data_IF_362767336539
#
_entry.id   IF_362767336539
#
_cell.length_a   1.000
_cell.length_b   1.000
_cell.length_c   1.000
_cell.angle_alpha   90.00
_cell.angle_beta   90.00
_cell.angle_gamma   90.00
#
_symmetry.space_group_name_H-M   'P 1'
#
loop_
_entity.id
_entity.type
_entity.pdbx_description
1 polymer ?
#
# COMPACT_ATOMS: atom_id res chain seq x y z
N UNK A 1 4.22 29.29 -1.09
CA UNK A 1 4.08 27.81 -1.74
C UNK A 1 2.78 27.90 -3.10
N UNK A 2 3.41 27.23 -3.42
CA UNK A 2 2.29 26.66 -4.72
C UNK A 2 1.17 25.17 -4.38
N UNK A 3 -0.12 25.82 -4.18
CA UNK A 3 -0.42 24.29 -3.74
C UNK A 3 -0.65 22.96 -4.48
N UNK A 4 -0.26 23.01 -5.94
CA UNK A 4 -0.28 22.09 -6.65
C UNK A 4 1.27 21.41 -7.42
N UNK A 5 2.10 21.91 -5.99
CA UNK A 5 3.76 21.13 -5.94
C UNK A 5 3.43 20.38 -4.73
N UNK A 6 2.81 20.30 -3.84
CA UNK A 6 2.75 20.19 -2.83
C UNK A 6 1.90 18.65 -2.93
N UNK A 7 0.29 18.72 -3.37
CA UNK A 7 -0.39 17.41 -3.87
C UNK A 7 0.41 16.73 -5.17
N UNK A 8 1.22 17.07 -5.78
CA UNK A 8 2.18 16.28 -7.13
C UNK A 8 3.23 15.42 -5.72
N UNK A 9 3.91 15.99 -5.07
CA UNK A 9 4.97 15.36 -4.11
C UNK A 9 3.94 14.35 -3.23
N UNK A 10 3.07 14.86 -2.48
CA UNK A 10 1.85 13.92 -2.01
C UNK A 10 1.61 12.99 -2.55
N UNK A 11 1.49 12.92 -4.18
CA UNK A 11 0.82 11.96 -4.93
C UNK A 11 2.21 10.48 -5.09
N UNK A 12 3.36 11.30 -5.10
CA UNK A 12 4.70 10.65 -5.48
C UNK A 12 4.91 9.82 -4.35
N UNK A 13 5.33 10.47 -3.02
CA UNK A 13 4.98 9.87 -1.77
C UNK A 13 4.22 8.78 -1.60
N UNK A 14 2.50 9.01 -1.65
CA UNK A 14 1.92 7.79 -1.85
C UNK A 14 1.91 6.90 -2.55
N UNK A 15 2.56 6.75 -3.69
CA UNK A 15 2.82 5.95 -4.92
C UNK A 15 4.07 5.30 -4.57
N UNK A 16 4.98 6.00 -4.09
CA UNK A 16 6.40 4.81 -3.38
C UNK A 16 5.76 4.11 -2.04
N UNK A 17 4.75 4.43 -1.73
CA UNK A 17 4.10 4.03 -0.36
C UNK A 17 3.65 2.38 -0.83
N UNK A 18 2.82 2.57 -1.56
CA UNK A 18 1.85 1.42 -2.46
C UNK A 18 2.96 0.54 -2.97
N UNK A 19 3.87 0.84 -3.98
CA UNK A 19 4.85 -0.31 -4.35
C UNK A 19 5.85 -0.95 -3.07
N UNK A 20 5.89 -0.44 -1.89
CA UNK A 20 6.96 -0.70 -0.75
C UNK A 20 5.71 -1.95 0.16
N UNK A 21 4.68 -1.52 -0.11
CA UNK A 21 3.24 -2.20 0.57
C UNK A 21 3.08 -3.69 -0.12
N UNK A 22 3.32 -3.50 -1.55
CA UNK A 22 3.10 -4.45 -2.19
C UNK A 22 4.05 -5.79 -2.63
N UNK A 23 5.48 -4.98 -2.29
CA UNK A 23 6.52 -5.71 -2.42
C UNK A 23 6.88 -6.39 -0.99
N UNK A 24 6.11 -6.08 0.14
CA UNK A 24 6.13 -6.59 1.44
C UNK A 24 5.21 -7.74 1.64
N UNK A 25 3.68 -7.83 1.07
CA UNK A 25 3.06 -8.56 0.79
C UNK A 25 3.44 -9.78 0.05
N UNK A 26 4.15 -9.51 -1.26
CA UNK A 26 4.73 -10.66 -1.76
C UNK A 26 5.46 -11.48 -1.13
N UNK A 27 6.69 -10.72 -0.68
CA UNK A 27 7.31 -11.63 0.33
C UNK A 27 6.66 -11.79 1.28
N UNK A 28 5.80 -11.38 2.04
CA UNK A 28 4.77 -12.09 3.69
C UNK A 28 4.00 -13.79 3.12
N UNK A 29 3.50 -13.20 1.47
CA UNK A 29 2.90 -14.73 0.98
C UNK A 29 3.73 -15.85 0.69
N UNK A 30 5.05 -15.53 0.42
CA UNK A 30 6.13 -16.33 -0.05
C UNK A 30 6.89 -17.27 1.44
N UNK A 31 6.98 -16.16 2.49
CA UNK A 31 6.64 -16.58 4.10
C UNK A 31 5.63 -17.39 4.30
N UNK A 32 4.52 -17.51 4.69
CA UNK A 32 3.58 -17.72 4.42
C UNK A 32 3.67 -19.23 3.70
N UNK A 33 3.49 -19.40 2.43
CA UNK A 33 3.67 -20.31 1.74
C UNK A 33 4.86 -21.72 2.52
N UNK A 34 5.85 -21.52 2.77
CA UNK A 34 7.36 -21.59 3.44
C UNK A 34 7.08 -22.23 4.87
N UNK A 35 6.22 -21.16 5.73
CA UNK A 35 5.39 -21.59 6.87
C UNK A 35 5.03 -23.20 6.76
N UNK A 36 3.68 -22.94 5.72
CA UNK A 36 3.15 -24.40 5.65
C UNK A 36 3.41 -25.50 4.92
N UNK A 37 4.13 -25.33 3.99
CA UNK A 37 5.29 -26.29 3.58
C UNK A 37 6.01 -26.98 4.32
N UNK A 38 6.84 -25.92 5.61
CA UNK A 38 7.89 -26.90 6.84
C UNK A 38 6.50 -27.08 8.43
N UNK A 39 5.49 -27.12 7.89
CA UNK A 39 3.97 -27.11 9.42
C UNK A 39 4.50 -26.70 10.05
N UNK A 40 4.77 -25.52 9.84
CA UNK A 40 5.07 -24.52 11.08
C UNK A 40 3.76 -23.78 11.14
N UNK A 41 3.22 -23.66 12.01
CA UNK A 41 1.78 -22.36 12.76
C UNK A 41 2.08 -21.09 12.25
N UNK A 42 1.21 -20.80 11.40
CA UNK A 42 1.15 -19.38 10.61
C UNK A 42 -0.16 -18.44 10.56
N UNK A 43 -0.63 -18.58 11.53
CA UNK A 43 -1.86 -17.64 11.84
C UNK A 43 -1.47 -16.43 12.34
N UNK A 44 -0.17 -16.17 12.55
CA UNK A 44 0.35 -14.43 12.70
C UNK A 44 0.66 -13.96 12.05
N UNK A 45 1.62 -15.07 10.99
CA UNK A 45 1.92 -14.25 9.64
C UNK A 45 1.04 -14.23 8.26
N UNK A 46 -0.28 -14.93 8.48
CA UNK A 46 -1.68 -14.28 8.04
C UNK A 46 -2.23 -13.59 8.31
N UNK A 47 -2.27 -12.96 9.61
CA UNK A 47 -2.85 -11.92 9.83
C UNK A 47 -2.35 -10.62 9.52
N UNK A 48 -0.78 -11.02 9.69
CA UNK A 48 -0.12 -9.50 9.31
C UNK A 48 -0.43 -9.45 8.06
N UNK A 49 -0.44 -10.27 6.74
CA UNK A 49 -0.66 -10.21 5.54
C UNK A 49 -2.12 -9.59 5.50
N UNK A 50 -3.27 -10.09 5.90
CA UNK A 50 -4.46 -9.28 6.05
C UNK A 50 -4.24 -7.74 6.09
N UNK A 51 -3.70 -7.51 7.68
CA UNK A 51 -3.15 -6.44 8.28
C UNK A 51 -2.52 -5.74 6.58
N UNK A 52 -1.45 -5.97 6.33
CA UNK A 52 -0.93 -5.21 4.98
C UNK A 52 -1.63 -5.28 3.79
N UNK A 53 -2.64 -5.86 3.60
CA UNK A 53 -3.86 -5.81 2.68
C UNK A 53 -4.63 -4.79 2.62
N UNK A 54 -5.13 -4.46 3.47
CA UNK A 54 -6.20 -3.58 4.68
C UNK A 54 -5.32 -2.04 4.05
N UNK A 55 -4.11 -1.94 4.95
CA UNK A 55 -2.80 -0.70 4.88
C UNK A 55 -3.30 -0.04 3.10
N UNK A 56 -3.05 -1.43 2.06
CA UNK A 56 -2.72 -1.30 0.73
C UNK A 56 -4.00 -0.64 0.54
N UNK A 57 -5.04 -0.90 0.70
CA UNK A 57 -6.55 -0.52 0.35
C UNK A 57 -6.64 0.71 0.67
N UNK A 58 -5.81 1.37 1.93
CA UNK A 58 -5.95 2.80 2.72
C UNK A 58 -5.77 3.63 2.01
N UNK A 59 -3.94 2.92 1.23
CA UNK A 59 -2.79 4.03 0.32
C UNK A 59 -3.82 3.97 -0.99
N UNK A 60 -4.59 2.87 -1.06
CA UNK A 60 -5.05 3.10 -2.54
C UNK A 60 -5.99 3.84 -2.84
N UNK A 61 -7.25 4.76 -1.74
CA UNK A 61 -8.08 5.01 -1.79
C UNK A 61 -7.48 6.86 -1.30
N UNK A 62 -6.32 6.77 -0.53
CA UNK A 62 -6.04 8.15 -0.27
C UNK A 62 -5.18 8.65 -2.04
N UNK A 63 -4.49 7.87 -2.27
CA UNK A 63 -4.08 8.12 -3.65
C UNK A 63 -4.83 8.97 -4.98
N UNK A 64 -6.27 8.15 -4.76
CA UNK A 64 -7.36 8.72 -5.82
C UNK A 64 -7.96 9.87 -5.11
N UNK A 65 -7.91 10.06 -3.56
CA UNK A 65 -8.64 11.26 -3.05
C UNK A 65 -7.63 12.59 -3.85
N UNK A 66 -6.26 12.25 -3.69
CA UNK A 66 -5.25 12.93 -4.11
C UNK A 66 -5.07 13.85 -5.44
N UNK A 67 -5.80 12.13 -6.23
CA UNK A 67 -6.12 12.64 -8.35
C UNK A 67 -6.59 13.33 -8.19
N UNK A 68 -7.98 12.99 -7.87
CA UNK A 68 -9.39 13.86 -7.47
C UNK A 68 -9.15 15.23 -6.73
N UNK A 69 -8.38 15.78 -6.35
CA UNK A 69 -7.85 17.09 -5.65
C UNK A 69 -7.31 18.26 -6.80
N UNK A 70 -6.59 17.03 -7.35
CA UNK A 70 -5.93 17.61 -8.80
C UNK A 70 -6.60 17.96 -10.26
N UNK A 71 -7.48 17.07 -10.11
CA UNK A 71 -8.03 17.34 -11.45
C UNK A 71 -9.41 18.28 -11.13
N UNK A 72 -9.63 18.73 -10.09
CA UNK A 72 -11.34 19.10 -10.07
C UNK A 72 -10.38 20.43 -9.54
N UNK A 73 -9.15 20.56 -9.36
CA UNK A 73 -8.33 22.38 -9.49
C UNK A 73 -7.98 22.40 -10.74
N UNK A 74 -7.72 21.80 -11.57
CA UNK A 74 -7.25 22.22 -13.31
C UNK A 74 -8.49 22.34 -13.80
N UNK A 75 -9.75 22.00 -13.63
CA UNK A 75 -11.16 22.27 -14.00
C UNK A 75 -11.55 24.04 -14.22
#
# INVERSE_FOLDING_TARGET
MQPGLEDLRDLDETHLAIERVEKRIVAQELRIAQLKRDRIECDSAERLLATMRDSLKELITHRALIVHAIAYRES
#
